data_IF_603469450101
#
_entry.id   IF_603469450101
#
_cell.length_a   1.000
_cell.length_b   1.000
_cell.length_c   1.000
_cell.angle_alpha   90.00
_cell.angle_beta   90.00
_cell.angle_gamma   90.00
#
_symmetry.space_group_name_H-M   'P 1'
#
loop_
_entity.id
_entity.type
_entity.pdbx_description
1 polymer ?
#
# COMPACT_ATOMS: atom_id res chain seq x y z
N UNK A 1 13.47 -28.31 7.82
CA UNK A 1 14.05 -27.79 9.59
C UNK A 1 13.46 -29.09 10.07
N UNK A 2 14.68 -30.49 10.35
CA UNK A 2 13.53 -31.35 10.70
C UNK A 2 14.48 -31.80 12.21
N UNK A 3 15.18 -30.54 12.98
CA UNK A 3 16.57 -30.52 13.73
C UNK A 3 15.82 -30.45 15.66
N UNK A 4 14.63 -29.81 15.55
CA UNK A 4 14.31 -29.33 16.84
C UNK A 4 13.28 -30.59 17.75
N UNK A 5 12.76 -31.01 17.03
CA UNK A 5 11.89 -32.32 17.70
C UNK A 5 12.93 -33.60 18.29
N UNK A 6 14.30 -33.86 17.81
CA UNK A 6 14.79 -34.52 18.45
C UNK A 6 15.84 -34.08 19.39
N UNK A 7 15.72 -32.52 19.95
CA UNK A 7 16.76 -31.81 20.96
C UNK A 7 15.52 -32.46 22.26
N UNK A 8 14.16 -31.71 21.82
CA UNK A 8 13.46 -32.02 22.86
C UNK A 8 13.19 -33.57 23.71
N UNK A 9 13.00 -34.33 22.65
CA UNK A 9 13.24 -35.79 23.12
C UNK A 9 14.17 -36.01 24.10
N UNK A 10 15.93 -35.82 23.18
CA UNK A 10 16.86 -36.16 23.72
C UNK A 10 16.79 -35.28 25.39
N UNK A 11 16.26 -33.77 25.77
CA UNK A 11 16.81 -33.61 27.04
C UNK A 11 15.81 -34.03 27.74
N UNK A 12 14.20 -34.44 27.49
CA UNK A 12 13.31 -35.10 28.12
C UNK A 12 14.19 -36.95 28.76
N UNK A 13 14.66 -37.45 27.69
CA UNK A 13 15.16 -38.18 28.15
C UNK A 13 16.57 -38.44 29.28
N UNK A 14 17.45 -37.55 29.16
CA UNK A 14 18.38 -36.80 30.08
C UNK A 14 18.08 -36.38 31.23
N UNK A 15 16.86 -35.47 31.49
CA UNK A 15 15.92 -35.49 32.07
C UNK A 15 15.81 -36.41 33.53
N UNK A 16 15.29 -37.27 33.22
CA UNK A 16 14.75 -39.20 33.94
C UNK A 16 15.96 -39.66 33.80
N UNK A 17 17.14 -39.50 33.49
CA UNK A 17 18.34 -40.47 33.93
C UNK A 17 18.63 -39.53 35.12
N UNK A 18 18.86 -38.10 34.65
CA UNK A 18 19.03 -36.78 36.20
C UNK A 18 18.52 -37.36 37.49
N UNK A 19 17.53 -37.94 37.37
CA UNK A 19 16.83 -38.35 38.51
C UNK A 19 17.02 -39.76 39.37
N UNK A 20 17.64 -40.60 38.52
CA UNK A 20 18.44 -41.64 39.28
C UNK A 20 19.50 -41.53 40.15
N UNK A 21 19.81 -42.09 41.19
CA UNK A 21 20.94 -42.27 42.32
C UNK A 21 21.99 -42.42 41.66
N UNK A 22 22.31 -42.34 40.54
CA UNK A 22 23.98 -42.23 40.03
C UNK A 22 24.27 -41.25 38.95
N UNK A 23 24.37 -39.78 40.16
CA UNK A 23 24.36 -38.44 39.02
C UNK A 23 25.53 -38.43 37.93
N UNK A 24 25.28 -38.61 36.92
CA UNK A 24 25.86 -38.48 35.81
C UNK A 24 25.60 -36.75 35.28
N UNK A 25 26.52 -35.96 35.95
CA UNK A 25 26.31 -34.93 35.33
C UNK A 25 26.54 -34.23 33.54
N UNK A 26 27.15 -35.20 32.80
CA UNK A 26 27.55 -34.65 31.46
C UNK A 26 26.46 -34.87 30.89
N UNK A 27 24.86 -35.14 30.70
CA UNK A 27 23.89 -34.34 30.18
C UNK A 27 23.36 -33.38 30.75
N UNK A 28 23.45 -32.83 32.09
CA UNK A 28 23.03 -31.34 32.23
C UNK A 28 23.96 -30.35 31.59
N UNK A 29 25.56 -31.11 31.37
CA UNK A 29 26.44 -29.89 30.69
C UNK A 29 26.14 -29.81 29.31
N UNK A 30 25.67 -30.54 28.45
CA UNK A 30 25.58 -30.74 27.16
C UNK A 30 24.10 -29.85 26.77
N UNK A 31 22.95 -30.17 27.70
CA UNK A 31 22.07 -29.06 28.01
C UNK A 31 21.88 -27.42 28.06
N UNK A 32 23.24 -27.18 29.43
CA UNK A 32 23.30 -26.05 29.48
C UNK A 32 24.05 -25.51 28.17
N UNK A 33 24.76 -26.38 27.34
CA UNK A 33 25.23 -25.76 26.38
C UNK A 33 24.92 -25.54 24.77
N UNK A 34 23.72 -26.41 24.81
CA UNK A 34 22.89 -26.39 23.51
C UNK A 34 21.78 -25.60 23.83
N UNK A 35 21.15 -24.81 25.50
CA UNK A 35 20.98 -23.92 25.73
C UNK A 35 21.56 -22.34 25.33
N UNK A 36 23.00 -22.36 25.75
CA UNK A 36 23.65 -21.24 25.17
C UNK A 36 23.81 -21.15 23.54
N UNK A 37 24.12 -21.84 23.13
CA UNK A 37 23.74 -22.07 21.60
C UNK A 37 22.83 -21.31 21.12
N UNK A 38 21.39 -22.20 21.20
CA UNK A 38 20.42 -21.71 20.93
C UNK A 38 19.82 -19.90 21.03
N UNK A 39 20.32 -19.56 22.38
CA UNK A 39 20.11 -18.07 22.51
C UNK A 39 21.08 -17.05 21.75
N UNK A 40 22.48 -17.57 21.45
CA UNK A 40 23.11 -17.08 20.54
C UNK A 40 22.40 -17.06 19.05
N UNK A 41 21.96 -17.84 18.79
CA UNK A 41 21.28 -18.22 17.84
C UNK A 41 19.77 -16.97 17.80
N UNK A 42 19.35 -17.20 19.06
CA UNK A 42 18.26 -15.88 19.16
C UNK A 42 18.17 -14.17 18.80
N UNK A 43 19.56 -14.32 19.78
CA UNK A 43 20.85 -13.15 19.19
C UNK A 43 20.87 -12.91 17.93
N UNK A 44 21.65 -13.60 17.33
CA UNK A 44 21.88 -13.71 15.72
C UNK A 44 20.73 -13.44 15.01
N UNK A 45 20.06 -14.45 15.06
CA UNK A 45 18.79 -13.82 14.15
C UNK A 45 17.84 -12.53 14.70
N UNK A 46 17.85 -12.14 16.01
CA UNK A 46 17.38 -10.91 16.26
C UNK A 46 18.30 -9.54 14.96
N UNK A 47 19.45 -9.54 15.52
CA UNK A 47 20.51 -8.89 14.90
C UNK A 47 19.61 -8.95 13.10
N UNK A 48 20.01 -9.85 12.84
CA UNK A 48 19.81 -10.35 11.61
C UNK A 48 18.47 -9.59 11.14
N UNK A 49 17.40 -9.77 11.80
CA UNK A 49 15.64 -8.82 11.62
C UNK A 49 16.41 -7.43 11.24
N UNK A 50 16.62 -6.87 12.35
CA UNK A 50 17.01 -5.32 12.29
C UNK A 50 17.64 -4.82 11.26
N UNK A 51 18.87 -5.64 10.99
CA UNK A 51 19.38 -5.36 8.91
C UNK A 51 18.58 -5.40 8.40
N UNK A 52 17.82 -6.51 8.03
CA UNK A 52 17.07 -6.82 7.25
C UNK A 52 15.95 -5.58 7.04
N UNK A 53 15.41 -4.96 8.18
CA UNK A 53 14.45 -3.91 8.48
C UNK A 53 15.58 -2.47 7.92
N UNK A 54 16.30 -2.21 8.30
CA UNK A 54 17.35 -1.38 8.01
C UNK A 54 17.67 -1.05 6.33
N UNK A 55 18.02 -2.27 5.66
CA UNK A 55 18.01 -2.56 4.19
C UNK A 55 16.69 -2.08 3.32
N UNK A 56 15.91 -2.56 4.37
CA UNK A 56 14.34 -2.41 3.84
C UNK A 56 13.90 -1.21 3.53
N UNK A 57 13.96 -0.59 4.32
CA UNK A 57 13.66 1.13 4.19
C UNK A 57 15.31 1.70 3.69
N UNK A 58 16.52 1.57 3.39
CA UNK A 58 17.53 1.97 2.43
C UNK A 58 16.57 1.91 1.17
N UNK A 59 16.17 0.56 0.80
CA UNK A 59 15.58 0.74 -0.48
C UNK A 59 14.28 1.01 -1.02
N UNK A 60 13.19 1.21 0.24
CA UNK A 60 12.38 2.47 -0.32
C UNK A 60 12.84 3.65 -0.20
N UNK A 61 13.94 4.57 0.02
CA UNK A 61 14.23 5.55 0.23
C UNK A 61 14.88 6.07 -1.31
N UNK A 62 15.81 4.84 -1.75
CA UNK A 62 16.65 4.41 -3.32
C UNK A 62 15.25 4.38 -4.17
N UNK A 63 14.27 4.09 -3.61
CA UNK A 63 13.06 4.03 -5.05
C UNK A 63 11.92 5.23 -5.07
N UNK A 64 12.53 6.00 -3.98
CA UNK A 64 11.63 7.34 -3.93
C UNK A 64 12.59 7.91 -4.79
N UNK A 65 14.30 8.01 -4.12
CA UNK A 65 14.76 8.70 -4.87
C UNK A 65 15.09 8.99 -6.61
N UNK A 66 14.76 7.68 -6.58
CA UNK A 66 15.06 7.09 -8.35
C UNK A 66 13.54 7.91 -8.90
N UNK A 67 12.18 7.56 -8.55
CA UNK A 67 10.94 8.15 -8.67
C UNK A 67 11.09 9.94 -8.85
N UNK A 68 12.19 10.12 -7.82
CA UNK A 68 11.79 12.06 -8.12
C UNK A 68 12.84 12.44 -9.34
N UNK A 69 13.51 11.72 -9.58
CA UNK A 69 15.01 11.74 -10.47
C UNK A 69 13.99 11.20 -11.73
N UNK A 70 13.20 10.38 -11.94
CA UNK A 70 12.11 10.06 -12.72
C UNK A 70 11.36 11.50 -13.07
N UNK A 71 10.74 11.45 -12.23
CA UNK A 71 10.06 12.92 -12.48
C UNK A 71 10.30 14.55 -12.66
N UNK A 72 11.52 14.44 -12.24
CA UNK A 72 12.56 15.56 -12.79
C UNK A 72 12.72 15.43 -14.35
N UNK A 73 13.81 14.24 -14.68
CA UNK A 73 13.54 13.78 -15.92
C UNK A 73 12.32 14.37 -17.03
N UNK A 74 11.38 13.05 -16.56
CA UNK A 74 10.15 13.39 -17.56
C UNK A 74 9.27 15.11 -17.59
N UNK A 75 9.88 16.11 -16.43
CA UNK A 75 9.53 17.44 -16.81
C UNK A 75 10.02 17.96 -17.74
N UNK A 76 11.33 17.50 -18.23
CA UNK A 76 11.91 17.80 -19.21
C UNK A 76 10.94 18.27 -20.49
N UNK A 77 10.37 19.67 -21.54
CA UNK A 77 9.47 19.19 -22.49
C UNK A 77 9.94 18.53 -23.67
N UNK A 78 10.89 18.00 -23.74
CA UNK A 78 11.59 17.79 -24.71
C UNK A 78 11.45 16.06 -24.69
N UNK A 79 11.45 15.26 -23.54
CA UNK A 79 10.97 13.86 -22.97
C UNK A 79 10.03 13.44 -22.92
N UNK A 80 9.16 14.66 -22.41
CA UNK A 80 7.80 14.76 -22.85
C UNK A 80 6.96 15.01 -23.88
N UNK A 81 7.53 15.18 -24.42
CA UNK A 81 6.66 15.26 -25.82
C UNK A 81 7.15 14.17 -26.91
N UNK A 82 8.19 13.88 -26.26
CA UNK A 82 9.04 12.27 -26.63
C UNK A 82 8.24 10.81 -26.33
N UNK A 83 7.70 11.05 -24.62
CA UNK A 83 7.04 9.96 -24.48
C UNK A 83 5.27 10.27 -24.44
N UNK A 84 5.14 11.49 -24.36
CA UNK A 84 3.34 11.85 -24.95
C UNK A 84 3.06 11.58 -26.58
N UNK A 85 4.21 11.52 -27.17
CA UNK A 85 3.82 11.55 -28.50
C UNK A 85 2.49 10.81 -29.24
N UNK A 86 2.14 10.79 -30.08
CA UNK A 86 0.76 10.10 -30.05
C UNK A 86 -0.26 9.85 -28.76
N UNK A 87 -0.35 10.57 -27.77
CA UNK A 87 -0.69 10.00 -26.31
C UNK A 87 -2.31 10.76 -26.96
N UNK A 88 -3.52 10.76 -26.77
CA UNK A 88 -4.38 11.18 -26.29
C UNK A 88 -5.11 10.96 -25.02
N UNK A 89 -5.73 12.30 -24.42
CA UNK A 89 -5.89 11.98 -23.19
C UNK A 89 -7.44 11.25 -22.80
N UNK A 90 -7.83 10.80 -21.73
CA UNK A 90 -8.79 10.38 -21.53
C UNK A 90 -10.16 11.10 -21.78
N UNK A 91 -9.72 12.29 -21.49
CA UNK A 91 -11.14 13.61 -21.43
C UNK A 91 -11.57 13.82 -23.45
N UNK A 92 -10.21 13.88 -24.22
CA UNK A 92 -9.99 14.08 -25.24
C UNK A 92 -10.37 12.92 -26.07
N UNK A 93 -10.23 11.34 -25.89
CA UNK A 93 -11.10 10.39 -26.32
C UNK A 93 -12.02 10.45 -26.37
N UNK A 94 -13.00 10.79 -25.01
CA UNK A 94 -14.14 10.59 -24.83
C UNK A 94 -15.06 11.89 -25.57
N UNK A 95 -14.29 13.16 -25.82
CA UNK A 95 -14.88 14.01 -26.36
C UNK A 95 -15.15 13.68 -27.59
N UNK A 96 -14.24 13.03 -28.36
CA UNK A 96 -13.90 12.03 -29.79
C UNK A 96 -15.28 11.00 -30.24
N UNK A 97 -15.35 10.62 -29.01
CA UNK A 97 -16.66 9.78 -28.64
C UNK A 97 -17.80 9.89 -28.89
N UNK A 98 -18.09 11.26 -28.24
CA UNK A 98 -19.35 12.33 -27.80
C UNK A 98 -19.69 12.44 -29.35
N UNK A 99 -18.65 12.99 -29.91
CA UNK A 99 -18.64 13.52 -31.18
C UNK A 99 -19.24 13.03 -31.77
N UNK A 100 -18.62 11.23 -32.27
CA UNK A 100 -19.21 10.71 -33.08
C UNK A 100 -20.41 9.73 -33.07
N UNK A 101 -20.91 9.99 -32.00
CA UNK A 101 -21.95 9.40 -31.06
C UNK A 101 -23.24 10.42 -31.22
N UNK A 102 -22.74 11.51 -30.93
CA UNK A 102 -24.06 12.41 -31.04
C UNK A 102 -24.01 13.71 -32.07
N UNK A 103 -22.83 13.66 -32.56
CA UNK A 103 -22.35 15.18 -33.70
C UNK A 103 -21.82 16.37 -32.54
N UNK A 104 -21.67 17.14 -33.38
CA UNK A 104 -21.28 18.80 -32.51
C UNK A 104 -22.01 18.81 -31.63
N UNK A 105 -22.13 18.57 -30.69
CA UNK A 105 -23.22 18.51 -29.40
C UNK A 105 -23.34 20.19 -28.83
N UNK A 106 -22.06 20.59 -29.12
CA UNK A 106 -21.98 22.22 -28.28
C UNK A 106 -22.40 22.96 -29.60
N UNK A 107 -22.44 23.21 -30.89
CA UNK A 107 -23.45 23.37 -31.86
C UNK A 107 -24.86 23.40 -31.46
N UNK A 108 -25.12 22.05 -31.23
CA UNK A 108 -26.68 21.88 -31.02
C UNK A 108 -27.05 22.77 -29.76
N UNK A 109 -26.25 22.40 -28.69
CA UNK A 109 -26.81 23.54 -27.89
C UNK A 109 -26.84 24.82 -27.99
N UNK A 110 -25.88 25.40 -28.93
CA UNK A 110 -25.59 26.45 -29.40
C UNK A 110 -26.96 27.21 -30.47
N UNK A 111 -27.16 26.36 -31.35
CA UNK A 111 -28.37 26.37 -32.10
C UNK A 111 -29.57 26.26 -31.66
N UNK A 112 -30.04 25.89 -30.17
CA UNK A 112 -31.30 25.84 -29.57
C UNK A 112 -31.85 27.52 -29.93
N UNK A 113 -32.28 28.11 -30.56
CA UNK A 113 -33.52 28.82 -29.72
C UNK A 113 -34.53 28.24 -29.05
N UNK A 114 -34.79 29.01 -27.92
CA UNK A 114 -35.83 28.83 -26.83
C UNK A 114 -37.60 28.44 -27.44
N UNK A 115 -37.33 26.85 -27.41
CA UNK A 115 -38.72 27.29 -28.06
C UNK A 115 -39.20 25.04 -28.42
N UNK A 116 -38.71 24.04 -27.21
CA UNK A 116 -39.43 23.09 -27.37
C UNK A 116 -40.62 23.06 -26.69
N UNK A 117 -42.20 22.87 -27.25
CA UNK A 117 -43.39 22.91 -26.95
C UNK A 117 -42.98 21.33 -25.93
N UNK A 118 -43.77 22.39 -24.35
CA UNK A 118 -43.50 21.25 -23.26
C UNK A 118 -44.11 19.99 -23.32
N UNK A 119 -43.52 18.90 -23.56
CA UNK A 119 -44.40 17.71 -23.45
C UNK A 119 -45.44 17.89 -22.30
N UNK A 120 -46.56 17.87 -22.61
CA UNK A 120 -47.72 17.66 -21.80
C UNK A 120 -47.27 17.45 -20.21
N UNK A 121 -47.21 17.83 -19.10
CA UNK A 121 -46.73 17.65 -17.95
C UNK A 121 -47.23 16.25 -17.30
N UNK A 122 -46.52 15.24 -17.36
CA UNK A 122 -46.75 14.11 -16.34
C UNK A 122 -46.41 14.31 -14.96
N UNK A 123 -48.66 14.45 -14.46
CA UNK A 123 -48.04 14.35 -12.77
C UNK A 123 -47.41 13.45 -12.15
N UNK A 124 -46.21 14.25 -11.17
CA UNK A 124 -45.71 13.30 -10.39
C UNK A 124 -45.06 14.57 -9.73
N UNK A 125 -45.91 15.41 -9.18
CA UNK A 125 -45.69 16.26 -7.77
C UNK A 125 -46.07 15.09 -7.19
N UNK A 126 -44.76 14.83 -6.10
CA UNK A 126 -44.75 14.15 -4.73
C UNK A 126 -43.72 12.94 -4.54
N UNK A 127 -42.43 13.29 -5.35
CA UNK A 127 -41.35 12.45 -4.63
C UNK A 127 -40.32 13.39 -3.80
N UNK A 128 -40.38 13.74 -2.56
CA UNK A 128 -39.50 13.82 -1.64
C UNK A 128 -38.23 13.93 -1.99
N UNK A 129 -37.15 14.28 -1.98
CA UNK A 129 -35.99 14.02 -2.29
C UNK A 129 -35.65 13.12 -1.36
N UNK A 130 -35.34 11.42 -1.94
CA UNK A 130 -34.28 11.06 -0.50
C UNK A 130 -32.32 11.44 -1.26
N UNK A 131 -32.41 11.68 0.18
CA UNK A 131 -30.81 12.17 0.42
C UNK A 131 -30.13 10.92 -0.05
N UNK A 132 -29.17 11.69 -0.98
CA UNK A 132 -28.26 11.01 -1.83
C UNK A 132 -27.47 9.79 -1.07
N UNK A 133 -27.35 8.56 -1.67
CA UNK A 133 -26.27 7.75 -1.26
C UNK A 133 -24.77 7.84 -1.47
N UNK A 134 -24.79 8.34 0.00
CA UNK A 134 -23.14 8.01 0.06
C UNK A 134 -22.64 7.56 -0.99
N UNK A 135 -21.98 7.77 -1.94
CA UNK A 135 -20.78 6.92 -3.07
C UNK A 135 -20.04 6.71 -1.81
N UNK A 136 -19.82 5.71 -1.04
CA UNK A 136 -19.16 4.27 -0.89
C UNK A 136 -18.39 4.08 -1.14
N UNK A 137 -17.35 4.72 -2.48
CA UNK A 137 -16.51 4.37 -3.33
C UNK A 137 -15.34 4.63 -2.20
N UNK A 138 -14.37 3.44 -1.88
CA UNK A 138 -13.57 3.25 -0.84
C UNK A 138 -11.87 3.71 -1.66
N UNK A 139 -12.21 4.20 -2.64
CA UNK A 139 -11.11 4.45 -3.36
C UNK A 139 -10.72 6.11 -3.18
N UNK A 140 -11.92 6.68 -2.52
CA UNK A 140 -11.88 8.41 -2.71
C UNK A 140 -11.59 9.24 -1.36
N UNK A 141 -12.17 8.47 -0.29
CA UNK A 141 -12.05 8.60 0.95
C UNK A 141 -10.62 8.89 1.74
N UNK A 142 -9.47 8.36 0.96
CA UNK A 142 -8.23 8.31 1.60
C UNK A 142 -7.08 9.73 1.32
N UNK A 143 -8.35 10.89 -0.02
CA UNK A 143 -7.34 11.74 -0.58
C UNK A 143 -7.74 13.08 0.53
N UNK A 144 -8.24 12.66 1.33
CA UNK A 144 -9.36 14.25 1.94
C UNK A 144 -9.37 14.17 3.52
N UNK A 145 -8.32 13.66 4.28
CA UNK A 145 -7.93 14.15 5.56
C UNK A 145 -6.58 13.99 5.62
N UNK A 146 -5.74 15.14 5.71
CA UNK A 146 -4.87 15.61 7.11
C UNK A 146 -4.39 16.86 6.21
N UNK A 147 -4.40 18.24 7.19
CA UNK A 147 -4.09 19.25 6.81
C UNK A 147 -2.64 19.66 7.29
N UNK A 148 -1.36 20.08 6.38
CA UNK A 148 -0.45 20.12 6.95
C UNK A 148 0.18 20.58 8.22
N UNK A 149 0.21 20.36 9.57
CA UNK A 149 0.53 21.04 10.85
C UNK A 149 1.52 22.22 10.05
N UNK A 150 1.20 23.25 11.35
CA UNK A 150 2.35 24.35 11.33
C UNK A 150 3.44 24.11 12.09
N UNK A 151 4.63 24.25 11.49
CA UNK A 151 6.22 24.50 12.14
C UNK A 151 6.12 25.16 13.35
N UNK A 152 7.01 24.35 14.37
CA UNK A 152 7.14 25.51 15.67
C UNK A 152 8.37 24.77 16.38
N UNK A 153 9.47 25.77 16.29
CA UNK A 153 10.51 25.30 16.27
C UNK A 153 10.62 24.45 18.11
N UNK A 154 11.95 23.74 18.51
CA UNK A 154 11.62 23.12 19.76
C UNK A 154 12.70 23.95 20.98
N UNK A 155 12.40 24.08 22.09
CA UNK A 155 13.34 25.16 22.35
C UNK A 155 14.45 24.05 22.98
N UNK A 156 15.79 25.00 23.46
CA UNK A 156 17.30 24.48 23.60
C UNK A 156 16.68 23.69 25.40
#
# INVERSE_FOLDING_TARGET
MPGNACATARYALAARKLGQEQADWQPLRELCHDLAVLRRGDHGAGWLHIEEERLADERKEREQDLNELFLKWARNPEIREAICRGYISREDRLALLKQQMFGDLDELLKKGQPGHPQPPGSPIDGMKPVPDPVADCPACAQAASDPPAPNTPLPR
#
